data_IF_123031797905
#
_entry.id   IF_123031797905
#
_cell.length_a   1.000
_cell.length_b   1.000
_cell.length_c   1.000
_cell.angle_alpha   90.00
_cell.angle_beta   90.00
_cell.angle_gamma   90.00
#
_symmetry.space_group_name_H-M   'P 1'
#
loop_
_entity.id
_entity.type
_entity.pdbx_description
1 polymer ?
#
# COMPACT_ATOMS: atom_id res chain seq x y z
N UNK A 1 -1.82 21.68 14.26
CA UNK A 1 -1.08 21.27 13.43
C UNK A 1 -0.43 20.06 13.28
N UNK A 2 -1.05 18.64 13.65
CA UNK A 2 -0.51 17.50 13.57
C UNK A 2 -0.48 16.76 12.73
N UNK A 3 -0.85 17.28 11.84
CA UNK A 3 -1.60 15.87 10.51
C UNK A 3 -0.17 15.20 9.53
N UNK A 4 0.74 16.27 9.55
CA UNK A 4 1.87 15.98 8.62
C UNK A 4 2.83 14.93 8.23
N UNK A 5 3.05 14.07 10.15
CA UNK A 5 4.04 12.99 10.27
C UNK A 5 3.47 12.00 9.87
N UNK A 6 2.36 11.48 9.52
CA UNK A 6 1.82 9.84 9.64
C UNK A 6 0.89 9.59 8.28
N UNK A 7 1.62 10.66 7.27
CA UNK A 7 0.90 10.21 5.80
C UNK A 7 1.75 9.54 5.17
N UNK A 8 2.87 9.18 5.21
CA UNK A 8 4.18 8.56 4.43
C UNK A 8 4.51 7.36 5.42
N UNK A 9 3.74 6.41 5.96
CA UNK A 9 3.86 5.07 6.96
C UNK A 9 4.19 3.83 6.56
N UNK A 10 4.04 3.84 4.67
CA UNK A 10 5.00 2.76 3.97
C UNK A 10 6.06 3.40 3.74
N UNK A 11 6.90 3.68 3.91
CA UNK A 11 8.10 4.17 3.29
C UNK A 11 9.09 3.64 4.39
N UNK A 12 8.60 4.48 5.80
CA UNK A 12 9.38 4.63 7.39
C UNK A 12 9.24 3.30 7.84
N UNK A 13 7.71 1.97 8.17
CA UNK A 13 8.17 0.59 8.21
C UNK A 13 8.47 -0.32 7.63
N UNK A 14 9.21 0.28 6.26
CA UNK A 14 9.54 -1.36 5.66
C UNK A 14 10.57 -0.91 5.26
N UNK A 15 11.59 -0.02 5.26
CA UNK A 15 12.73 0.97 4.95
C UNK A 15 13.59 -0.78 5.20
N UNK A 16 13.61 -1.39 6.42
CA UNK A 16 14.45 -2.78 6.63
C UNK A 16 14.32 -3.75 6.25
N UNK A 17 12.92 -3.86 5.52
CA UNK A 17 12.25 -5.01 5.31
C UNK A 17 12.23 -5.50 4.39
N UNK A 18 11.90 -6.52 3.67
CA UNK A 18 11.77 -7.22 2.21
C UNK A 18 10.39 -7.24 1.62
N UNK A 19 10.35 -6.52 0.80
CA UNK A 19 8.95 -5.60 0.74
C UNK A 19 8.54 -5.86 -1.04
N UNK A 20 7.38 -6.07 -1.61
CA UNK A 20 6.86 -6.35 -3.05
C UNK A 20 5.46 -5.43 -2.77
N UNK A 21 5.50 -5.06 -4.61
CA UNK A 21 3.94 -4.72 -4.66
C UNK A 21 3.17 -5.53 -5.57
N UNK A 22 1.97 -5.93 -5.10
CA UNK A 22 1.12 -6.95 -6.08
C UNK A 22 0.14 -6.47 -6.48
N UNK A 23 -0.45 -6.51 -7.89
CA UNK A 23 -1.48 -5.93 -8.59
C UNK A 23 -2.66 -7.44 -8.30
N UNK A 24 -2.30 -8.32 -8.16
CA UNK A 24 -3.19 -9.59 -8.35
C UNK A 24 -3.37 -10.60 -6.73
N UNK A 25 -4.00 -11.59 -6.48
CA UNK A 25 -4.10 -12.41 -5.55
C UNK A 25 -2.71 -13.15 -6.09
N UNK A 26 -2.87 -13.72 -7.03
CA UNK A 26 -1.49 -14.65 -7.57
C UNK A 26 -0.26 -14.03 -7.22
N UNK A 27 0.03 -12.96 -7.78
CA UNK A 27 1.35 -12.00 -7.09
C UNK A 27 1.64 -11.77 -5.49
N UNK A 28 0.38 -12.10 -4.89
CA UNK A 28 0.38 -12.10 -3.60
C UNK A 28 0.63 -13.05 -2.79
N UNK A 29 0.45 -14.24 -3.23
CA UNK A 29 0.77 -16.04 -3.07
C UNK A 29 2.03 -15.91 -3.08
N UNK A 30 2.50 -15.29 -4.46
CA UNK A 30 4.00 -15.41 -4.85
C UNK A 30 4.89 -14.77 -4.16
N UNK A 31 4.33 -13.71 -3.56
CA UNK A 31 5.54 -12.59 -2.53
C UNK A 31 5.43 -13.25 -1.18
N UNK A 32 4.46 -14.11 -0.81
CA UNK A 32 4.43 -14.04 0.33
C UNK A 32 5.18 -15.78 0.53
N UNK A 33 4.97 -16.61 -0.42
CA UNK A 33 6.08 -17.81 -0.62
C UNK A 33 7.63 -17.29 -0.75
N UNK A 34 8.22 -16.29 -1.25
CA UNK A 34 8.92 -15.49 -1.43
C UNK A 34 9.59 -15.03 0.31
N UNK A 35 8.41 -15.17 1.24
CA UNK A 35 9.29 -14.67 2.26
C UNK A 35 9.25 -13.52 2.81
N UNK A 36 8.18 -12.32 2.09
CA UNK A 36 7.94 -10.98 2.06
C UNK A 36 7.67 -10.69 3.77
N UNK A 37 8.41 -9.18 4.17
CA UNK A 37 8.12 -8.71 5.33
C UNK A 37 6.73 -7.79 5.33
N UNK A 38 6.36 -7.55 3.96
CA UNK A 38 5.29 -6.28 3.84
C UNK A 38 4.59 -6.79 2.41
N UNK A 39 3.55 -6.44 2.04
CA UNK A 39 3.02 -6.43 0.71
C UNK A 39 2.45 -5.09 0.26
N UNK A 40 2.58 -4.28 -0.43
CA UNK A 40 1.81 -3.25 -1.10
C UNK A 40 0.94 -3.27 -1.82
N UNK A 41 -0.32 -3.89 -1.22
CA UNK A 41 -1.51 -3.91 -2.43
C UNK A 41 -1.82 -3.00 -3.69
N UNK A 42 -1.63 -2.79 -4.42
CA UNK A 42 -1.53 -2.09 -5.53
C UNK A 42 -3.44 -1.90 -5.98
N UNK A 43 -4.34 -1.45 -5.76
CA UNK A 43 -5.40 -1.43 -7.19
C UNK A 43 -5.26 -1.14 -8.45
N UNK A 44 -6.26 -0.84 -9.14
CA UNK A 44 -5.98 -0.41 -10.91
C UNK A 44 -5.96 1.11 -10.58
N UNK A 45 -6.67 1.66 -9.59
CA UNK A 45 -7.21 3.13 -9.29
C UNK A 45 -5.60 4.01 -9.21
N UNK A 46 -4.24 2.84 -9.31
CA UNK A 46 -3.06 3.71 -8.65
C UNK A 46 -2.86 4.55 -10.03
N UNK A 47 -1.43 5.35 -9.59
CA UNK A 47 -1.51 6.27 -10.97
C UNK A 47 0.84 5.25 -10.94
N UNK A 48 1.31 5.85 -12.08
CA UNK A 48 2.39 5.42 -12.25
C UNK A 48 2.12 4.25 -13.42
N UNK A 49 2.96 3.17 -12.72
CA UNK A 49 3.11 2.21 -13.35
C UNK A 49 2.25 0.93 -12.50
N UNK A 50 0.85 0.75 -13.16
CA UNK A 50 -0.31 0.28 -12.58
C UNK A 50 -0.24 -1.43 -12.59
N UNK A 51 0.36 -2.06 -12.02
CA UNK A 51 0.33 -3.71 -11.92
C UNK A 51 -1.20 -4.09 -11.66
N UNK A 52 -1.81 -3.26 -10.70
CA UNK A 52 -3.19 -3.72 -10.18
C UNK A 52 -3.95 -4.05 -11.67
N UNK A 53 -4.66 -5.32 -11.33
CA UNK A 53 -5.67 -5.56 -12.42
C UNK A 53 -6.90 -6.17 -11.86
N UNK A 54 -7.28 -5.71 -10.52
CA UNK A 54 -8.65 -5.40 -9.48
C UNK A 54 -8.64 -3.93 -8.83
N UNK A 55 -9.57 -4.06 -8.78
CA UNK A 55 -9.95 -2.52 -8.13
C UNK A 55 -9.32 -2.80 -6.36
N UNK A 56 -8.90 -1.94 -5.79
CA UNK A 56 -8.29 -1.45 -4.46
C UNK A 56 -9.31 -2.15 -3.53
N UNK A 57 -10.41 -1.94 -3.10
CA UNK A 57 -11.91 -1.93 -2.20
C UNK A 57 -11.93 -3.83 -2.77
N UNK A 58 -11.65 -4.55 -3.60
CA UNK A 58 -11.89 -5.71 -3.97
C UNK A 58 -10.35 -6.79 -4.01
N UNK A 59 -9.43 -6.09 -3.88
CA UNK A 59 -8.53 -6.96 -3.81
C UNK A 59 -7.87 -6.89 -2.89
N UNK A 60 -8.02 -6.04 -1.65
CA UNK A 60 -7.68 -5.62 -0.54
C UNK A 60 -7.90 -6.85 0.72
N UNK A 61 -9.26 -6.77 0.63
CA UNK A 61 -9.60 -7.90 2.03
C UNK A 61 -9.17 -9.14 1.85
N UNK A 62 -8.71 -9.65 0.36
CA UNK A 62 -8.43 -10.75 -0.70
C UNK A 62 -7.25 -11.51 0.16
N UNK A 63 -6.41 -9.98 0.06
CA UNK A 63 -4.87 -10.25 0.64
C UNK A 63 -4.84 -10.51 1.85
N UNK A 64 -5.35 -9.57 2.36
CA UNK A 64 -5.33 -9.69 3.67
C UNK A 64 -5.24 -11.37 4.39
N UNK A 65 -6.64 -11.88 4.06
CA UNK A 65 -6.91 -13.40 4.42
C UNK A 65 -6.47 -14.36 4.25
N UNK A 66 -5.75 -14.06 3.27
CA UNK A 66 -4.98 -14.70 2.47
C UNK A 66 -3.17 -14.89 2.76
N UNK A 67 -3.11 -13.51 4.15
CA UNK A 67 -2.01 -13.64 4.89
C UNK A 67 -2.23 -13.99 6.23
N UNK A 68 -3.62 -13.86 6.73
CA UNK A 68 -4.01 -13.96 8.26
C UNK A 68 -3.53 -14.87 9.07
N UNK A 69 -3.03 -15.92 8.71
CA UNK A 69 -2.13 -16.94 9.50
C UNK A 69 -0.58 -16.19 9.73
N UNK A 70 -0.03 -15.25 9.06
CA UNK A 70 1.48 -14.45 9.03
C UNK A 70 1.31 -13.65 9.34
N UNK A 71 3.03 -12.88 9.77
CA UNK A 71 3.00 -11.56 10.71
C UNK A 71 3.57 -10.93 9.15
N UNK A 72 2.85 -10.83 7.95
CA UNK A 72 3.11 -10.13 6.85
C UNK A 72 2.20 -8.27 7.10
N UNK A 73 2.67 -7.76 6.89
CA UNK A 73 2.57 -6.40 7.00
C UNK A 73 1.61 -5.86 5.72
N UNK A 74 0.66 -5.49 5.60
CA UNK A 74 -0.32 -4.94 4.47
C UNK A 74 -0.60 -3.56 4.58
N UNK A 75 -0.25 -3.00 3.39
CA UNK A 75 -0.35 -1.54 2.77
C UNK A 75 -1.12 -1.79 1.45
N UNK A 76 -2.21 -0.78 2.15
CA UNK A 76 -2.91 -0.56 0.58
C UNK A 76 -2.49 0.98 -0.14
N UNK A 77 -2.26 0.67 -1.67
CA UNK A 77 -2.38 1.53 -2.84
C UNK A 77 -3.24 1.80 -3.45
N UNK A 78 -3.71 2.74 -4.10
CA UNK A 78 -4.73 3.05 -5.08
C UNK A 78 -5.72 3.96 -5.20
N UNK A 79 -6.47 5.04 -5.56
CA UNK A 79 -7.35 5.43 -5.42
C UNK A 79 -7.51 6.22 -3.91
N UNK A 80 -7.07 6.27 -3.24
CA UNK A 80 -7.41 6.86 -1.43
C UNK A 80 -6.24 8.73 -1.79
N UNK A 81 -7.53 9.23 -1.38
CA UNK A 81 -7.60 10.70 -1.37
C UNK A 81 -7.18 11.32 0.07
N UNK A 82 -8.39 10.93 0.90
CA UNK A 82 -8.60 11.42 2.02
C UNK A 82 -9.05 10.75 3.07
N UNK A 83 -8.92 10.97 4.48
CA UNK A 83 -9.34 10.61 5.82
C UNK A 83 -10.00 9.12 5.83
N UNK A 84 -11.22 9.37 4.66
CA UNK A 84 -12.64 8.78 4.42
C UNK A 84 -12.22 7.35 4.11
N UNK A 85 -11.16 7.05 2.65
CA UNK A 85 -10.38 6.63 2.10
C UNK A 85 -9.20 5.53 2.85
N UNK A 86 -8.51 6.58 3.65
CA UNK A 86 -8.00 5.60 4.91
C UNK A 86 -8.20 4.90 5.52
N UNK A 87 -9.52 5.29 6.12
CA UNK A 87 -10.55 4.68 7.46
C UNK A 87 -10.78 3.23 6.75
N UNK A 88 -10.81 3.37 5.33
CA UNK A 88 -11.86 2.70 4.44
C UNK A 88 -10.49 1.38 4.75
N UNK A 89 -9.58 1.66 4.12
CA UNK A 89 -8.39 0.78 3.92
C UNK A 89 -8.20 -0.47 5.44
N UNK A 90 -8.03 0.88 6.20
CA UNK A 90 -8.16 0.08 7.57
C UNK A 90 -8.90 -0.86 8.00
N UNK A 91 -10.19 -0.67 7.82
CA UNK A 91 -11.28 -1.73 7.93
C UNK A 91 -11.34 -2.61 7.12
N UNK A 92 -10.77 -2.59 5.69
CA UNK A 92 -10.61 -3.65 5.14
C UNK A 92 -9.07 -4.75 5.47
N UNK A 93 -8.68 -4.39 6.84
CA UNK A 93 -7.54 -4.62 7.54
C UNK A 93 -6.06 -4.38 6.74
N UNK A 94 -6.06 -3.57 6.37
CA UNK A 94 -4.82 -2.76 6.06
C UNK A 94 -3.72 -1.55 7.21
N UNK A 95 -2.83 -2.37 7.32
CA UNK A 95 -2.04 -1.61 8.35
C UNK A 95 -0.96 0.01 8.56
N UNK A 96 -1.55 0.29 7.05
CA UNK A 96 -1.32 1.26 6.39
C UNK A 96 -2.11 2.03 5.37
N UNK A 97 -1.27 2.77 4.28
CA UNK A 97 -2.19 3.35 2.71
C UNK A 97 -0.49 4.15 2.55
N UNK A 98 -0.23 3.92 1.31
CA UNK A 98 0.68 4.80 0.59
C UNK A 98 0.05 5.33 -0.72
N UNK A 99 0.28 6.76 -0.50
CA UNK A 99 -0.02 7.88 -1.23
C UNK A 99 1.22 8.07 -2.66
N UNK A 100 0.96 8.66 -3.72
CA UNK A 100 1.65 8.85 -4.41
C UNK A 100 1.34 10.16 -5.23
N UNK A 101 -0.12 10.21 -6.20
CA UNK A 101 -0.73 11.19 -7.26
C UNK A 101 -0.95 12.36 -6.17
N UNK A 102 -1.65 11.85 -4.56
CA UNK A 102 -2.69 13.08 -4.53
C UNK A 102 -1.19 13.70 -3.73
N UNK A 103 0.01 13.52 -3.45
CA UNK A 103 0.90 14.52 -3.33
C UNK A 103 1.97 14.93 -4.24
N UNK A 104 1.61 15.07 -5.45
CA UNK A 104 2.49 15.33 -6.76
C UNK A 104 2.46 16.95 -7.20
N UNK A 105 1.70 17.17 -6.02
CA UNK A 105 1.01 19.18 -6.09
C UNK A 105 1.83 19.39 -4.54
N UNK A 106 1.95 18.61 -4.12
CA UNK A 106 3.10 19.20 -2.82
C UNK A 106 4.15 19.46 -3.00
N UNK A 107 5.11 20.52 -3.27
CA UNK A 107 6.54 20.52 -3.41
C UNK A 107 7.42 20.38 -2.42
N UNK A 108 6.89 19.81 -1.05
CA UNK A 108 7.27 19.52 0.03
C UNK A 108 8.26 18.11 0.17
N UNK A 109 6.90 17.35 -0.48
CA UNK A 109 6.71 15.64 -0.34
C UNK A 109 7.55 15.29 -1.48
N UNK A 110 7.81 15.35 -2.82
CA UNK A 110 8.56 14.99 -3.95
C UNK A 110 9.59 14.41 -3.82
N UNK A 111 10.35 15.02 -3.07
CA UNK A 111 11.84 14.64 -2.48
C UNK A 111 11.85 13.34 -1.86
N UNK A 112 10.93 12.91 -0.83
CA UNK A 112 11.09 11.67 -0.38
C UNK A 112 10.07 10.20 -0.93
N UNK A 113 9.63 10.63 -2.21
CA UNK A 113 9.01 9.92 -3.02
C UNK A 113 10.35 8.80 -4.37
N UNK A 114 10.92 9.74 -4.99
CA UNK A 114 11.95 8.69 -5.74
C UNK A 114 13.47 8.97 -4.90
N UNK A 115 13.48 7.56 -4.13
CA UNK A 115 15.07 6.76 -4.47
C UNK A 115 14.30 5.67 -4.38
N UNK A 116 14.51 5.05 -5.67
CA UNK A 116 14.91 3.39 -5.55
C UNK A 116 16.32 3.08 -5.36
#
# INVERSE_FOLDING_TARGET
MRAVALYCVAIATVRNRRWCEVGSLEEAEKAVSAGVDAIIVQGHEAGGHVIGQDGLINLLPRVVDLVADRNVIIIAAGGIVDGRGYVAALSLGAHGICLGTRLVLCYFLWKVLIFF
#
